data_IF_432427007327
#
_entry.id   IF_432427007327
#
_cell.length_a   1.000
_cell.length_b   1.000
_cell.length_c   1.000
_cell.angle_alpha   90.00
_cell.angle_beta   90.00
_cell.angle_gamma   90.00
#
_symmetry.space_group_name_H-M   'P 1'
#
loop_
_entity.id
_entity.type
_entity.pdbx_description
1 polymer ?
#
# COMPACT_ATOMS: atom_id res chain seq x y z
N UNK A 1 22.92 25.37 8.80
CA UNK A 1 22.53 24.10 9.64
C UNK A 1 20.96 24.72 10.09
N UNK A 2 20.47 26.11 9.42
CA UNK A 2 18.98 27.14 9.40
C UNK A 2 17.83 26.19 8.51
N UNK A 3 18.73 26.24 7.04
CA UNK A 3 17.69 25.12 6.25
C UNK A 3 17.13 23.85 6.74
N UNK A 4 17.55 23.01 7.21
CA UNK A 4 16.89 21.89 7.48
C UNK A 4 16.32 21.79 8.92
N UNK A 5 16.23 22.93 9.33
CA UNK A 5 15.61 22.82 10.81
C UNK A 5 14.45 23.07 10.50
N UNK A 6 14.52 24.59 9.69
CA UNK A 6 13.63 25.22 9.04
C UNK A 6 12.31 24.42 8.06
N UNK A 7 12.94 23.65 7.40
CA UNK A 7 12.18 22.55 6.66
C UNK A 7 11.42 21.52 7.40
N UNK A 8 12.06 21.24 8.63
CA UNK A 8 11.44 20.22 9.07
C UNK A 8 10.44 20.69 9.94
N UNK A 9 10.41 22.46 10.60
CA UNK A 9 9.43 23.12 11.13
C UNK A 9 8.19 23.26 10.36
N UNK A 10 8.56 23.18 8.74
CA UNK A 10 7.28 23.47 8.00
C UNK A 10 6.45 22.10 7.89
N UNK A 11 7.75 21.02 7.68
CA UNK A 11 6.67 19.80 7.57
C UNK A 11 5.90 19.48 8.76
N UNK A 12 6.16 19.43 9.99
CA UNK A 12 5.71 19.27 10.89
C UNK A 12 4.27 20.43 11.50
N UNK A 13 4.86 21.33 10.61
CA UNK A 13 3.30 22.75 10.44
C UNK A 13 2.54 21.90 9.82
N UNK A 14 2.89 21.60 8.49
CA UNK A 14 1.84 21.54 7.66
C UNK A 14 1.07 19.98 8.07
N UNK A 15 1.72 19.04 9.02
CA UNK A 15 1.28 17.88 9.30
C UNK A 15 -0.06 18.33 10.09
N UNK A 16 0.35 19.15 10.88
CA UNK A 16 -0.96 20.25 11.99
C UNK A 16 -2.14 20.61 11.22
N UNK A 17 -1.63 21.06 9.98
CA UNK A 17 -2.50 21.79 9.21
C UNK A 17 -3.29 20.77 8.71
N UNK A 18 -3.03 19.76 8.60
CA UNK A 18 -3.92 18.76 7.39
C UNK A 18 -5.35 18.61 7.97
N UNK A 19 -6.02 19.04 7.19
CA UNK A 19 -8.00 19.13 7.34
C UNK A 19 -8.40 18.05 8.12
N UNK A 20 -7.77 16.77 8.06
CA UNK A 20 -8.03 15.56 8.25
C UNK A 20 -7.69 15.56 10.26
N UNK A 21 -6.57 16.33 10.62
CA UNK A 21 -7.13 16.56 12.17
C UNK A 21 -7.33 17.78 12.47
N UNK A 22 -7.45 19.13 11.94
CA UNK A 22 -8.44 20.03 12.23
C UNK A 22 -10.13 19.61 12.69
N UNK A 23 -10.57 18.97 11.36
CA UNK A 23 -11.88 19.44 11.57
C UNK A 23 -12.20 18.51 12.94
N UNK A 24 -11.82 17.01 12.99
CA UNK A 24 -12.66 16.09 14.01
C UNK A 24 -11.59 15.67 14.83
N UNK A 25 -12.49 15.90 16.30
CA UNK A 25 -11.41 15.27 16.87
C UNK A 25 -11.24 13.95 17.29
N UNK A 26 -12.92 13.50 17.01
CA UNK A 26 -12.97 11.56 16.88
C UNK A 26 -12.03 10.76 15.59
N UNK A 27 -11.72 11.72 14.95
CA UNK A 27 -10.73 10.89 13.61
C UNK A 27 -9.21 11.50 14.49
N UNK A 28 -8.74 12.00 15.38
CA UNK A 28 -8.06 12.06 15.75
C UNK A 28 -7.70 10.75 16.97
N UNK A 29 -8.27 10.64 17.75
CA UNK A 29 -8.92 9.73 18.49
C UNK A 29 -8.63 8.51 17.83
N UNK A 30 -9.71 7.79 17.31
CA UNK A 30 -9.21 6.54 15.95
C UNK A 30 -7.55 6.78 15.78
N UNK A 31 -7.18 7.90 15.16
CA UNK A 31 -5.88 7.35 14.39
C UNK A 31 -5.57 6.89 15.40
N UNK A 32 -5.02 7.56 16.63
CA UNK A 32 -4.05 6.93 18.04
C UNK A 32 -4.58 5.51 18.55
N UNK A 33 -6.01 5.26 18.55
CA UNK A 33 -6.60 4.26 18.94
C UNK A 33 -6.29 2.86 18.07
N UNK A 34 -6.44 3.20 16.69
CA UNK A 34 -5.66 2.28 15.96
C UNK A 34 -4.30 1.85 15.55
N UNK A 35 -2.78 3.10 15.89
CA UNK A 35 -1.58 3.04 15.93
C UNK A 35 -1.06 1.97 17.21
N UNK A 36 -2.11 2.50 18.51
CA UNK A 36 -1.65 1.67 19.60
C UNK A 36 -2.39 0.43 19.52
N UNK A 37 -3.52 -0.07 18.88
CA UNK A 37 -3.98 -1.23 18.65
C UNK A 37 -3.27 -2.13 17.76
N UNK A 38 -2.84 -1.48 16.68
CA UNK A 38 -1.91 -2.74 16.39
C UNK A 38 -0.29 -2.46 16.70
N UNK A 39 -0.20 -1.48 17.46
CA UNK A 39 1.33 -1.93 18.03
C UNK A 39 1.03 -2.48 19.16
N UNK A 40 0.59 -2.71 20.05
CA UNK A 40 -0.07 -3.55 20.83
C UNK A 40 -0.41 -4.84 19.96
N UNK A 41 -1.14 -5.46 19.17
CA UNK A 41 -0.94 -6.41 18.83
C UNK A 41 0.30 -7.16 18.25
N UNK A 42 1.34 -6.45 17.33
CA UNK A 42 3.00 -6.46 17.21
C UNK A 42 3.55 -7.16 18.23
N UNK A 43 3.16 -6.75 19.33
CA UNK A 43 3.80 -6.53 20.41
C UNK A 43 3.21 -8.47 21.24
N UNK A 44 1.94 -8.32 21.00
CA UNK A 44 1.20 -9.49 21.13
C UNK A 44 1.82 -10.82 20.26
N UNK A 45 2.19 -10.55 18.97
CA UNK A 45 2.43 -11.63 18.21
C UNK A 45 3.87 -12.03 18.68
N UNK A 46 5.04 -10.92 18.64
CA UNK A 46 6.16 -10.67 18.79
C UNK A 46 6.55 -12.00 20.23
N UNK A 47 5.86 -12.01 21.65
CA UNK A 47 6.04 -12.79 22.28
C UNK A 47 5.26 -13.90 22.28
N UNK A 48 3.90 -14.25 21.22
CA UNK A 48 3.67 -15.49 20.91
C UNK A 48 4.46 -16.29 20.09
N UNK A 49 5.13 -15.82 19.21
CA UNK A 49 6.56 -16.42 18.57
C UNK A 49 7.53 -16.66 19.10
N UNK A 50 7.64 -15.79 20.20
CA UNK A 50 9.14 -16.45 21.20
C UNK A 50 8.54 -17.41 21.94
N UNK A 51 7.35 -17.67 22.49
CA UNK A 51 6.85 -18.57 22.94
C UNK A 51 6.52 -19.96 22.15
N UNK A 52 6.22 -19.70 21.41
CA UNK A 52 5.50 -20.97 20.18
C UNK A 52 7.04 -21.89 19.98
N UNK A 53 7.73 -21.17 19.47
CA UNK A 53 9.27 -21.89 18.97
C UNK A 53 10.34 -22.10 20.51
N UNK A 54 9.82 -21.67 21.61
CA UNK A 54 10.99 -22.14 22.63
C UNK A 54 10.65 -23.46 22.86
N UNK A 55 11.68 -24.45 23.27
CA UNK A 55 11.77 -25.77 22.71
C UNK A 55 11.80 -26.95 21.86
N UNK A 56 11.91 -26.10 20.97
CA UNK A 56 11.98 -26.55 19.33
C UNK A 56 13.41 -27.12 18.77
N UNK A 57 13.42 -27.67 17.54
CA UNK A 57 14.64 -28.85 17.58
C UNK A 57 15.83 -27.39 17.06
N UNK A 58 15.43 -26.66 16.70
CA UNK A 58 15.48 -25.20 15.84
C UNK A 58 15.43 -24.32 17.28
N UNK A 59 16.43 -23.18 17.39
CA UNK A 59 16.35 -22.21 18.48
C UNK A 59 15.78 -20.99 17.76
N UNK A 60 14.76 -20.53 18.31
CA UNK A 60 13.04 -19.66 17.93
C UNK A 60 13.73 -18.49 17.23
N UNK A 61 15.10 -18.14 17.23
CA UNK A 61 15.71 -16.38 16.45
C UNK A 61 16.10 -17.41 14.91
N UNK A 62 16.58 -18.65 14.97
CA UNK A 62 16.70 -19.12 13.31
C UNK A 62 15.11 -18.75 12.43
N UNK A 63 13.98 -18.89 13.16
CA UNK A 63 13.46 -19.58 12.61
C UNK A 63 12.31 -18.36 12.07
N UNK A 64 12.67 -17.22 13.13
CA UNK A 64 12.17 -15.67 12.97
C UNK A 64 13.28 -14.98 11.72
N UNK A 65 14.51 -15.52 11.58
CA UNK A 65 15.57 -14.85 10.76
C UNK A 65 15.15 -15.30 9.76
N UNK A 66 14.77 -16.45 9.19
CA UNK A 66 14.68 -17.30 8.33
C UNK A 66 12.97 -16.41 7.27
N UNK A 67 12.54 -16.22 8.46
CA UNK A 67 10.86 -14.92 8.35
C UNK A 67 11.14 -13.88 8.20
N UNK A 68 12.64 -13.31 7.73
CA UNK A 68 12.54 -11.83 7.81
C UNK A 68 12.29 -11.69 6.48
N UNK A 69 12.28 -12.16 5.47
CA UNK A 69 12.00 -11.67 4.05
C UNK A 69 10.25 -11.42 4.02
N UNK A 70 9.59 -12.36 4.77
CA UNK A 70 8.02 -12.34 4.38
C UNK A 70 7.47 -10.46 5.21
N UNK A 71 8.42 -10.30 6.41
CA UNK A 71 8.06 -9.45 7.05
C UNK A 71 8.55 -8.08 5.94
N UNK A 72 9.80 -8.26 5.24
CA UNK A 72 10.15 -7.10 4.26
C UNK A 72 9.01 -7.18 3.40
N UNK A 73 8.87 -8.14 2.90
CA UNK A 73 7.47 -8.23 1.86
C UNK A 73 6.10 -7.33 2.57
N UNK A 74 5.74 -8.08 4.07
CA UNK A 74 4.58 -7.37 4.09
C UNK A 74 4.82 -5.54 4.33
N UNK A 75 6.01 -4.98 5.23
CA UNK A 75 5.95 -3.76 4.88
C UNK A 75 6.22 -3.13 3.40
N UNK A 76 6.29 -4.01 2.85
CA UNK A 76 6.40 -3.05 1.80
C UNK A 76 5.02 -2.82 0.90
N UNK A 77 3.88 -3.70 1.23
CA UNK A 77 2.58 -4.09 1.20
C UNK A 77 1.61 -2.82 2.22
N UNK A 78 2.49 -3.13 3.06
CA UNK A 78 1.27 -2.34 3.99
C UNK A 78 1.88 -0.67 3.56
N UNK A 79 2.86 -0.23 3.35
CA UNK A 79 3.59 1.20 3.16
C UNK A 79 2.88 1.56 1.62
N UNK A 80 2.49 0.88 0.69
CA UNK A 80 1.74 0.84 -0.41
C UNK A 80 0.35 2.52 -0.25
N UNK A 81 -0.63 1.95 0.81
CA UNK A 81 -1.78 2.46 1.10
C UNK A 81 -1.15 3.77 1.95
N UNK A 82 -0.18 3.97 2.72
CA UNK A 82 -0.15 4.94 3.79
C UNK A 82 1.26 5.97 4.04
N UNK A 83 2.23 5.25 3.05
CA UNK A 83 3.50 6.24 2.86
C UNK A 83 3.21 7.38 1.66
N UNK A 84 3.33 7.92 1.68
CA UNK A 84 3.27 9.51 0.54
C UNK A 84 4.73 9.64 0.42
N UNK A 85 4.85 9.91 -1.13
CA UNK A 85 6.13 9.68 -1.93
C UNK A 85 6.48 11.80 -1.36
N UNK A 86 8.02 11.19 -1.37
CA UNK A 86 8.81 12.87 -1.50
C UNK A 86 8.60 13.29 -2.72
N UNK A 87 8.15 13.40 -4.00
CA UNK A 87 8.47 13.90 -5.29
C UNK A 87 6.90 14.46 -4.89
N UNK A 88 5.66 13.78 -4.23
CA UNK A 88 4.62 15.00 -3.87
C UNK A 88 5.12 16.20 -2.79
N UNK A 89 5.44 16.36 -2.18
CA UNK A 89 6.32 16.48 -1.16
C UNK A 89 6.65 17.68 -1.48
N UNK A 90 7.70 17.97 -2.80
CA UNK A 90 8.49 18.85 -3.27
C UNK A 90 8.04 19.58 -4.01
N UNK A 91 6.69 19.45 -4.62
CA UNK A 91 6.06 20.61 -5.32
C UNK A 91 6.01 22.07 -4.81
N UNK A 92 5.68 21.95 -3.56
CA UNK A 92 6.11 23.15 -3.29
C UNK A 92 6.86 24.27 -2.39
N UNK A 93 7.92 23.30 -2.42
CA UNK A 93 9.17 24.11 -2.35
C UNK A 93 9.95 24.31 -3.71
N UNK A 94 9.48 24.14 -4.82
CA UNK A 94 10.14 24.48 -5.65
C UNK A 94 9.89 25.35 -6.23
N UNK A 95 8.99 26.36 -6.26
CA UNK A 95 9.00 27.93 -6.14
C UNK A 95 9.99 28.79 -4.95
N UNK A 96 10.53 27.77 -4.07
CA UNK A 96 11.30 28.74 -3.38
C UNK A 96 13.04 28.76 -3.74
N UNK A 97 13.24 29.51 -3.16
CA UNK A 97 15.10 29.59 -3.86
C UNK A 97 16.42 28.37 -3.05
N UNK A 98 15.73 27.52 -3.35
CA UNK A 98 16.26 26.46 -2.63
C UNK A 98 17.10 25.30 -3.48
N UNK A 99 18.21 24.95 -3.26
CA UNK A 99 18.94 24.83 -4.26
C UNK A 99 18.42 22.78 -4.24
N UNK A 100 17.73 22.77 -5.27
CA UNK A 100 16.91 21.36 -5.20
C UNK A 100 17.73 20.32 -5.28
N UNK A 101 18.77 19.93 -5.14
CA UNK A 101 19.81 18.68 -4.04
C UNK A 101 19.62 18.43 -2.80
N UNK A 102 19.84 20.08 -2.11
CA UNK A 102 19.30 19.66 -0.99
C UNK A 102 17.73 19.30 -0.87
N UNK A 103 17.18 20.08 -1.21
CA UNK A 103 15.55 19.38 -0.87
C UNK A 103 15.69 18.07 -0.97
N UNK A 104 15.90 17.39 -2.14
CA UNK A 104 15.74 15.84 -2.68
C UNK A 104 16.76 15.24 -0.76
N UNK A 105 18.00 15.41 -0.57
CA UNK A 105 18.78 15.44 0.26
C UNK A 105 17.43 15.00 1.42
N UNK A 106 17.28 16.29 1.76
CA UNK A 106 16.62 16.30 3.30
C UNK A 106 15.46 15.33 3.16
N UNK A 107 14.83 15.48 1.87
CA UNK A 107 13.06 14.01 1.60
C UNK A 107 13.25 13.33 2.01
N UNK A 108 14.65 12.25 1.10
CA UNK A 108 15.59 11.13 1.56
C UNK A 108 15.78 10.84 3.22
N UNK A 109 16.36 11.68 3.48
CA UNK A 109 16.79 11.60 4.81
C UNK A 109 15.38 12.02 5.55
N UNK A 110 14.92 12.53 6.03
CA UNK A 110 13.30 12.60 6.80
C UNK A 110 12.77 11.19 6.03
N UNK A 111 12.48 10.66 4.69
CA UNK A 111 11.85 9.34 4.89
C UNK A 111 12.62 7.93 5.28
N UNK A 112 13.90 8.21 5.44
CA UNK A 112 14.99 7.31 6.39
C UNK A 112 14.61 6.86 7.78
N UNK A 113 14.33 8.39 8.35
CA UNK A 113 14.45 8.55 9.59
C UNK A 113 12.49 8.67 10.24
N UNK A 114 11.33 8.24 9.05
CA UNK A 114 10.15 8.08 9.36
C UNK A 114 9.95 7.11 10.77
N UNK A 115 8.92 7.28 11.43
CA UNK A 115 8.87 6.71 12.68
C UNK A 115 7.79 5.48 12.28
N UNK A 116 7.45 5.43 10.97
CA UNK A 116 6.95 4.15 10.20
C UNK A 116 7.95 2.91 9.82
N UNK A 117 9.07 3.49 10.13
CA UNK A 117 10.57 2.53 9.98
C UNK A 117 10.90 1.50 11.32
N UNK A 118 10.02 2.29 12.62
CA UNK A 118 10.11 1.72 13.71
C UNK A 118 9.21 0.83 14.30
N UNK A 119 8.14 1.01 13.22
CA UNK A 119 7.15 0.46 13.28
C UNK A 119 6.92 -1.34 14.13
N UNK A 120 8.02 -1.88 13.04
CA UNK A 120 8.38 -3.00 13.25
C UNK A 120 9.09 -3.38 14.56
N UNK A 121 9.84 -2.93 15.19
CA UNK A 121 10.02 -2.83 16.26
C UNK A 121 9.50 -2.94 17.65
N UNK A 122 8.16 -2.95 17.28
CA UNK A 122 6.66 -3.47 18.34
C UNK A 122 7.14 -5.34 18.50
N UNK A 123 7.38 -5.61 17.00
CA UNK A 123 7.32 -6.82 17.01
C UNK A 123 8.64 -7.50 17.43
N UNK A 124 9.97 -6.81 17.23
CA UNK A 124 11.01 -7.86 17.34
C UNK A 124 12.00 -7.42 18.34
N UNK A 125 11.89 -6.36 19.06
CA UNK A 125 11.83 -5.99 20.60
C UNK A 125 11.22 -7.01 21.86
N UNK A 126 10.06 -7.06 21.96
CA UNK A 126 9.80 -8.48 22.60
C UNK A 126 10.21 -9.91 22.61
N UNK A 127 10.22 -10.13 21.16
CA UNK A 127 10.68 -10.97 20.61
C UNK A 127 12.14 -11.33 21.17
N UNK A 128 13.04 -10.36 21.09
CA UNK A 128 14.31 -10.15 21.23
C UNK A 128 14.75 -10.82 22.48
N UNK A 129 13.41 -9.68 23.49
CA UNK A 129 13.81 -9.92 24.88
C UNK A 129 13.61 -11.25 25.52
N UNK A 130 12.82 -12.09 24.88
CA UNK A 130 12.37 -13.61 25.44
C UNK A 130 13.53 -14.38 25.17
N UNK A 131 13.84 -13.99 23.48
CA UNK A 131 14.71 -15.33 22.97
C UNK A 131 15.77 -14.92 23.11
N UNK A 132 16.19 -13.68 22.39
CA UNK A 132 17.72 -13.26 22.03
C UNK A 132 18.29 -13.24 23.41
N UNK A 133 17.70 -12.97 24.34
CA UNK A 133 18.40 -12.87 25.80
C UNK A 133 18.74 -13.67 26.41
N UNK A 134 18.78 -15.21 26.39
CA UNK A 134 19.21 -16.14 26.54
C UNK A 134 20.10 -16.88 26.11
N UNK A 135 20.75 -16.19 25.29
CA UNK A 135 21.81 -16.67 24.70
C UNK A 135 22.95 -15.56 24.29
N UNK A 136 22.29 -14.42 23.87
CA UNK A 136 23.48 -13.37 24.04
C UNK A 136 23.47 -11.91 24.70
N UNK A 137 22.38 -12.14 25.77
CA UNK A 137 22.46 -11.19 26.65
C UNK A 137 22.00 -10.05 25.80
N UNK A 138 21.47 -8.86 26.94
CA UNK A 138 21.35 -7.70 26.14
C UNK A 138 21.75 -6.87 25.28
N UNK A 139 23.09 -7.10 24.62
CA UNK A 139 24.03 -6.38 23.89
C UNK A 139 23.20 -6.85 22.25
N UNK A 140 23.53 -8.58 22.97
CA UNK A 140 22.51 -8.90 21.43
C UNK A 140 21.46 -8.27 20.98
N UNK A 141 20.60 -8.44 22.00
CA UNK A 141 19.07 -7.29 22.04
C UNK A 141 18.99 -6.27 20.91
N UNK A 142 20.07 -5.45 21.60
CA UNK A 142 20.65 -4.07 21.03
C UNK A 142 21.00 -3.93 19.53
N UNK A 143 22.27 -4.63 19.70
CA UNK A 143 22.53 -4.70 17.97
C UNK A 143 21.88 -5.41 17.05
N UNK A 144 20.69 -6.46 17.14
CA UNK A 144 19.55 -7.13 16.39
C UNK A 144 18.35 -5.91 16.67
N UNK A 145 18.09 -5.45 17.55
CA UNK A 145 16.84 -4.19 16.68
C UNK A 145 17.44 -3.17 16.18
N UNK A 146 19.10 -2.60 16.54
CA UNK A 146 19.52 -1.88 15.46
C UNK A 146 19.64 -2.35 14.08
N UNK A 147 20.07 -3.61 13.70
CA UNK A 147 19.83 -4.37 12.38
C UNK A 147 19.34 -4.12 11.70
N UNK A 148 18.04 -5.02 12.83
CA UNK A 148 16.46 -4.68 12.20
C UNK A 148 15.78 -3.78 11.77
N UNK A 149 15.66 -2.20 12.59
CA UNK A 149 16.00 -0.96 12.08
C UNK A 149 16.66 -0.83 10.67
N UNK A 150 17.77 -1.10 10.64
CA UNK A 150 18.63 -0.81 9.05
C UNK A 150 17.87 -1.41 8.12
N UNK A 151 17.43 -2.39 8.17
CA UNK A 151 17.13 -3.55 7.15
C UNK A 151 15.32 -2.77 6.40
N UNK A 152 14.64 -2.52 7.76
CA UNK A 152 13.36 -1.56 7.48
C UNK A 152 13.62 -0.45 6.66
N UNK A 153 14.93 0.31 7.10
CA UNK A 153 15.47 1.63 5.88
C UNK A 153 16.23 1.54 4.85
N UNK A 154 16.31 0.41 4.69
CA UNK A 154 16.44 -0.50 3.20
C UNK A 154 15.29 -0.87 2.61
N UNK A 155 14.59 -1.46 3.18
CA UNK A 155 13.08 -1.81 2.52
C UNK A 155 12.38 -0.15 2.74
N UNK A 156 12.66 0.65 3.10
CA UNK A 156 11.95 1.81 2.87
C UNK A 156 12.36 2.44 1.31
N UNK A 157 14.00 2.19 1.66
CA UNK A 157 14.12 3.53 0.08
C UNK A 157 13.96 2.41 -1.22
N UNK A 158 13.60 0.99 -0.96
CA UNK A 158 13.48 0.10 -2.09
C UNK A 158 11.48 0.65 -2.28
N UNK A 159 11.00 0.56 -1.53
CA UNK A 159 9.96 1.11 -1.74
C UNK A 159 9.44 2.40 -2.19
N UNK A 160 10.05 3.61 -2.00
CA UNK A 160 10.48 4.96 -2.47
C UNK A 160 11.08 4.73 -4.00
N UNK A 161 11.63 3.57 -4.02
CA UNK A 161 11.99 3.44 -5.95
C UNK A 161 11.23 3.01 -6.62
N UNK A 162 10.75 1.91 -6.19
CA UNK A 162 9.48 1.50 -6.72
C UNK A 162 8.37 2.23 -7.05
N UNK A 163 7.97 2.73 -6.15
CA UNK A 163 6.81 3.76 -6.31
C UNK A 163 6.68 5.07 -6.72
N UNK A 164 8.42 5.60 -7.21
CA UNK A 164 8.12 6.74 -7.95
C UNK A 164 8.74 6.06 -9.24
N UNK A 165 8.88 5.51 -9.69
CA UNK A 165 8.52 4.28 -10.55
C UNK A 165 7.41 4.32 -10.99
N UNK A 166 6.42 3.81 -10.43
CA UNK A 166 5.18 3.75 -10.64
C UNK A 166 4.58 4.75 -10.89
N UNK A 167 4.55 5.91 -10.27
CA UNK A 167 4.35 6.93 -10.60
C UNK A 167 4.17 7.61 -12.26
N UNK A 168 5.36 7.39 -12.34
CA UNK A 168 5.52 7.59 -13.99
C UNK A 168 5.13 6.83 -14.69
N UNK A 169 5.44 5.62 -14.67
CA UNK A 169 4.55 4.58 -15.87
C UNK A 169 3.82 3.40 -15.46
N UNK A 170 2.82 2.97 -15.09
CA UNK A 170 2.06 1.41 -14.62
C UNK A 170 3.01 0.68 -14.90
N UNK A 171 3.34 0.19 -16.21
CA UNK A 171 4.34 -1.04 -16.24
C UNK A 171 5.50 -0.86 -15.66
N UNK A 172 5.98 0.05 -14.51
CA UNK A 172 6.94 -0.30 -13.53
C UNK A 172 6.58 -0.93 -12.15
N UNK A 173 4.90 -1.57 -12.28
CA UNK A 173 4.37 -2.24 -11.62
C UNK A 173 5.19 -3.66 -11.43
N UNK A 174 6.06 -3.88 -12.96
CA UNK A 174 6.55 -5.77 -13.28
C UNK A 174 7.32 -5.54 -12.27
N UNK A 175 8.17 -4.61 -11.74
CA UNK A 175 9.67 -4.45 -10.98
C UNK A 175 9.36 -5.47 -9.39
N UNK A 176 8.25 -4.53 -9.22
CA UNK A 176 8.31 -5.29 -7.68
C UNK A 176 7.28 -6.32 -7.83
N UNK A 177 6.57 -6.98 -9.06
CA UNK A 177 6.40 -8.22 -9.09
C UNK A 177 7.16 -9.13 -9.56
N UNK A 178 8.70 -8.80 -10.45
CA UNK A 178 9.08 -9.54 -10.77
C UNK A 178 10.06 -9.98 -9.54
N UNK A 179 10.87 -8.93 -8.86
CA UNK A 179 11.30 -9.08 -7.79
C UNK A 179 10.77 -10.14 -6.89
N UNK A 180 9.88 -9.91 -6.26
CA UNK A 180 9.11 -10.93 -5.19
C UNK A 180 8.70 -12.05 -5.61
N UNK A 181 8.09 -11.67 -7.31
CA UNK A 181 7.99 -13.50 -7.82
C UNK A 181 8.88 -14.13 -7.63
N UNK A 182 10.37 -13.56 -7.94
CA UNK A 182 11.54 -14.35 -8.26
C UNK A 182 12.45 -14.72 -6.97
N UNK A 183 12.09 -14.22 -5.76
CA UNK A 183 12.20 -14.24 -4.08
C UNK A 183 11.23 -15.78 -4.09
N UNK A 184 10.05 -15.38 -4.43
CA UNK A 184 9.14 -16.81 -3.53
C UNK A 184 9.34 -17.71 -5.05
N UNK A 185 9.68 -17.99 -5.91
CA UNK A 185 10.54 -19.21 -6.85
C UNK A 185 11.49 -19.66 -6.29
N UNK A 186 12.69 -18.56 -5.70
CA UNK A 186 13.79 -19.09 -4.99
C UNK A 186 13.54 -19.66 -3.85
N UNK A 187 12.77 -19.15 -2.80
CA UNK A 187 12.41 -19.97 -1.95
C UNK A 187 11.49 -21.34 -1.90
N UNK A 188 10.55 -21.37 -2.95
CA UNK A 188 10.04 -22.46 -2.87
C UNK A 188 10.38 -23.40 -3.59
N UNK A 189 10.66 -23.43 -4.97
CA UNK A 189 11.07 -24.43 -5.73
C UNK A 189 12.31 -25.18 -5.30
N UNK A 190 13.45 -24.79 -4.90
CA UNK A 190 14.22 -25.67 -4.58
C UNK A 190 13.97 -26.46 -3.22
N UNK A 191 14.60 -27.54 -2.66
CA UNK A 191 14.04 -28.36 -1.43
C UNK A 191 14.97 -27.48 -0.85
N UNK A 192 16.09 -27.17 -0.55
CA UNK A 192 16.85 -26.76 0.50
C UNK A 192 17.45 -24.59 -0.24
N UNK A 193 16.45 -23.94 0.05
CA UNK A 193 16.83 -22.27 -0.49
C UNK A 193 17.70 -22.09 0.23
N UNK A 194 19.06 -21.28 -0.62
CA UNK A 194 19.96 -20.96 0.20
C UNK A 194 19.37 -19.05 0.32
N UNK A 195 18.19 -18.69 0.01
CA UNK A 195 17.64 -17.82 0.41
C UNK A 195 17.67 -17.33 2.20
N UNK A 196 17.29 -18.86 2.74
CA UNK A 196 16.69 -18.69 4.00
C UNK A 196 18.01 -18.49 4.61
N UNK A 197 18.88 -19.38 4.28
CA UNK A 197 20.49 -19.58 5.28
C UNK A 197 21.09 -18.00 5.20
N UNK A 198 20.56 -17.40 4.46
CA UNK A 198 21.04 -16.09 3.68
C UNK A 198 20.85 -14.82 4.84
N UNK A 199 19.11 -14.94 5.11
CA UNK A 199 18.81 -14.60 6.07
C UNK A 199 18.79 -14.64 7.39
N UNK A 200 18.89 -16.04 7.60
CA UNK A 200 18.97 -16.57 9.01
C UNK A 200 20.79 -16.22 9.60
N UNK A 201 22.06 -16.09 8.32
CA UNK A 201 23.34 -15.56 8.69
C UNK A 201 22.90 -14.26 8.52
N UNK A 202 22.20 -13.24 7.75
CA UNK A 202 22.19 -12.45 8.28
C UNK A 202 21.82 -11.68 9.34
N UNK A 203 20.77 -12.48 10.19
CA UNK A 203 19.79 -12.17 11.46
C UNK A 203 20.88 -12.51 12.52
N UNK A 204 21.57 -13.57 12.47
CA UNK A 204 22.65 -13.99 13.15
C UNK A 204 23.97 -12.72 13.46
N UNK A 205 24.06 -12.56 12.03
CA UNK A 205 25.29 -11.48 12.23
C UNK A 205 24.85 -10.01 12.94
N UNK A 206 23.29 -9.84 12.95
CA UNK A 206 23.06 -8.75 13.99
C UNK A 206 22.62 -8.77 15.20
N UNK A 207 22.81 -10.30 15.98
CA UNK A 207 22.64 -10.75 17.14
C UNK A 207 23.98 -10.96 17.94
N UNK A 208 25.16 -11.28 16.77
CA UNK A 208 26.44 -11.42 17.15
C UNK A 208 26.99 -9.91 17.19
N UNK A 209 26.51 -9.00 16.84
CA UNK A 209 27.65 -7.91 16.35
C UNK A 209 28.21 -7.90 15.16
N UNK A 210 28.37 -9.04 14.46
CA UNK A 210 29.86 -9.01 13.51
C UNK A 210 29.41 -7.52 12.63
N UNK A 211 30.41 -6.99 12.36
CA UNK A 211 30.38 -5.58 11.34
C UNK A 211 30.45 -5.87 9.95
N UNK A 212 30.63 -6.74 9.69
CA UNK A 212 30.30 -7.28 8.18
C UNK A 212 28.87 -6.86 7.95
N UNK A 213 28.03 -7.41 8.63
CA UNK A 213 26.79 -7.85 8.70
C UNK A 213 26.12 -6.23 8.10
N UNK A 214 26.88 -5.36 9.21
CA UNK A 214 25.81 -3.93 9.41
C UNK A 214 26.71 -3.18 8.08
N UNK A 215 28.15 -3.07 7.61
CA UNK A 215 28.52 -2.71 6.72
C UNK A 215 27.60 -3.14 5.88
N UNK A 216 27.51 -4.64 4.97
CA UNK A 216 26.69 -4.87 3.59
C UNK A 216 25.36 -3.89 4.13
N UNK A 217 25.02 -3.70 4.86
CA UNK A 217 23.42 -3.37 5.04
C UNK A 217 23.59 -1.99 5.15
N UNK A 218 24.78 -1.23 5.12
CA UNK A 218 24.63 0.33 5.11
C UNK A 218 25.13 0.70 4.12
N UNK A 219 26.35 -0.36 3.19
CA UNK A 219 26.25 -0.13 1.87
C UNK A 219 25.20 -0.39 0.58
N UNK A 220 24.10 -1.05 0.76
CA UNK A 220 23.04 -1.67 0.83
C UNK A 220 22.30 0.07 0.50
N UNK A 221 21.16 0.38 1.73
CA UNK A 221 21.11 1.47 2.03
C UNK A 221 22.19 2.48 1.34
N UNK A 222 23.01 3.12 1.06
CA UNK A 222 23.59 3.95 0.81
C UNK A 222 23.62 3.64 -0.88
N UNK A 223 23.65 2.98 -1.63
CA UNK A 223 23.38 2.34 -2.92
C UNK A 223 21.76 2.50 -3.12
N UNK A 224 20.80 2.31 -2.77
CA UNK A 224 19.51 2.54 -2.92
C UNK A 224 19.02 4.07 -2.36
N UNK A 225 19.87 5.00 -1.60
CA UNK A 225 19.87 6.30 -1.53
C UNK A 225 20.40 6.68 -2.87
N UNK A 226 21.65 6.71 -3.14
CA UNK A 226 22.21 7.16 -4.36
C UNK A 226 21.33 6.98 -5.37
N UNK A 227 20.87 6.00 -5.87
CA UNK A 227 19.59 5.34 -6.79
C UNK A 227 18.58 6.21 -6.90
N UNK A 228 17.84 6.51 -5.47
CA UNK A 228 16.79 7.30 -5.49
C UNK A 228 17.06 8.58 -5.60
N UNK A 229 18.20 9.04 -5.40
CA UNK A 229 18.51 10.68 -5.61
C UNK A 229 18.52 10.84 -6.70
N UNK A 230 19.47 10.12 -7.50
CA UNK A 230 19.66 10.08 -9.44
C UNK A 230 17.94 10.02 -9.73
N UNK A 231 17.31 9.18 -9.51
CA UNK A 231 16.06 9.11 -10.07
C UNK A 231 15.57 10.19 -10.21
N UNK A 232 14.91 10.39 -8.79
CA UNK A 232 14.23 11.85 -8.43
C UNK A 232 14.81 13.02 -9.30
N UNK A 233 16.54 13.59 -8.81
CA UNK A 233 16.96 14.65 -10.00
C UNK A 233 16.19 14.18 -11.58
N UNK A 234 16.74 13.38 -11.58
CA UNK A 234 15.87 13.23 -13.58
C UNK A 234 14.34 13.70 -13.40
N UNK A 235 13.27 12.88 -12.62
CA UNK A 235 12.16 13.18 -12.47
C UNK A 235 11.33 14.97 -12.27
N UNK A 236 12.44 15.67 -11.90
CA UNK A 236 11.74 16.82 -11.66
C UNK A 236 12.15 17.64 -12.45
N UNK A 237 13.46 17.24 -12.97
CA UNK A 237 14.00 18.18 -14.21
C UNK A 237 12.48 17.74 -15.51
N UNK A 238 12.12 16.16 -15.61
CA UNK A 238 11.61 16.13 -16.48
C UNK A 238 9.58 16.59 -16.54
N UNK A 239 9.51 16.86 -15.35
CA UNK A 239 8.26 17.70 -14.66
C UNK A 239 8.00 19.10 -14.86
N UNK A 240 9.37 19.00 -14.42
CA UNK A 240 9.52 21.02 -14.80
C UNK A 240 9.34 21.23 -16.50
N UNK A 241 10.23 20.45 -16.76
CA UNK A 241 10.19 20.54 -18.79
C UNK A 241 8.76 20.19 -19.53
N UNK A 242 8.05 19.53 -18.75
CA UNK A 242 6.42 19.17 -19.35
C UNK A 242 5.73 20.24 -19.56
N UNK A 243 5.86 21.33 -21.00
CA UNK A 243 5.03 21.68 -21.84
C UNK A 243 3.24 20.63 -21.76
N UNK A 244 2.33 21.27 -20.50
CA UNK A 244 1.36 20.63 -20.59
C UNK A 244 0.72 20.55 -21.93
N UNK A 245 0.85 19.10 -22.89
CA UNK A 245 0.54 18.97 -24.21
C UNK A 245 -0.96 19.26 -24.27
N UNK A 246 -1.65 20.45 -24.01
CA UNK A 246 -2.75 20.08 -24.06
C UNK A 246 -4.04 19.84 -25.42
N UNK A 247 -3.09 18.87 -26.24
CA UNK A 247 -3.82 17.70 -26.43
C UNK A 247 -5.17 17.67 -27.03
N UNK A 248 -6.14 17.69 -26.94
CA UNK A 248 -7.85 18.05 -26.43
C UNK A 248 -7.76 16.11 -27.16
N UNK A 249 -7.66 15.52 -26.13
CA UNK A 249 -7.63 13.60 -27.07
C UNK A 249 -9.10 13.64 -26.97
N UNK A 250 -9.55 12.86 -28.78
CA UNK A 250 -10.97 12.70 -29.07
C UNK A 250 -11.52 12.06 -27.96
N UNK A 251 -12.46 12.89 -27.34
CA UNK A 251 -13.71 12.08 -26.42
C UNK A 251 -14.59 11.05 -26.96
N UNK A 252 -14.64 9.99 -26.44
CA UNK A 252 -15.55 9.15 -26.95
C UNK A 252 -17.01 9.51 -26.58
N UNK A 253 -17.90 9.75 -27.39
CA UNK A 253 -19.24 10.55 -27.27
C UNK A 253 -20.44 9.42 -26.42
N UNK A 254 -19.95 8.33 -26.23
CA UNK A 254 -20.77 6.89 -25.21
C UNK A 254 -22.06 7.32 -25.80
N UNK A 255 -22.46 7.54 -27.42
CA UNK A 255 -23.83 7.79 -27.36
C UNK A 255 -25.11 6.51 -27.40
N UNK A 256 -24.65 5.60 -26.75
CA UNK A 256 -25.40 4.33 -26.52
C UNK A 256 -26.46 4.92 -24.48
N UNK A 257 -25.38 5.85 -24.25
CA UNK A 257 -26.23 6.07 -22.60
C UNK A 257 -27.25 7.17 -22.69
N UNK A 258 -27.81 7.85 -24.30
CA UNK A 258 -28.29 8.99 -24.42
C UNK A 258 -29.95 8.37 -24.07
N UNK A 259 -29.80 7.00 -24.49
CA UNK A 259 -31.13 6.16 -24.40
C UNK A 259 -31.52 6.50 -22.75
N UNK A 260 -30.79 6.52 -21.69
CA UNK A 260 -31.26 7.00 -20.32
C UNK A 260 -31.61 8.04 -19.76
N UNK A 261 -32.09 9.11 -20.72
CA UNK A 261 -32.24 10.48 -20.42
C UNK A 261 -31.21 11.31 -19.95
N UNK A 262 -31.85 11.85 -18.28
CA UNK A 262 -30.75 12.32 -17.41
C UNK A 262 -29.59 11.79 -16.75
N UNK A 263 -30.10 10.47 -16.36
CA UNK A 263 -28.97 9.64 -16.01
C UNK A 263 -28.12 9.06 -16.70
N UNK A 264 -28.51 8.50 -18.11
CA UNK A 264 -27.52 8.61 -18.71
C UNK A 264 -26.07 9.24 -18.93
N UNK A 265 -27.02 10.96 -19.09
CA UNK A 265 -25.92 12.12 -19.22
C UNK A 265 -24.60 11.98 -17.53
N UNK A 266 -25.19 11.56 -16.89
CA UNK A 266 -24.43 11.19 -15.84
C UNK A 266 -23.66 9.99 -15.44
N UNK A 267 -24.11 9.10 -16.11
CA UNK A 267 -23.37 7.72 -16.18
C UNK A 267 -21.99 8.31 -17.08
N UNK A 268 -22.36 8.83 -17.98
CA UNK A 268 -21.39 9.20 -19.20
C UNK A 268 -20.18 10.21 -18.73
N UNK A 269 -20.85 11.11 -17.81
CA UNK A 269 -19.51 12.22 -17.25
C UNK A 269 -18.80 11.36 -16.07
N UNK A 270 -19.90 10.45 -15.27
CA UNK A 270 -18.91 9.38 -14.35
C UNK A 270 -17.62 8.59 -15.24
N UNK A 271 -18.45 8.11 -16.68
CA UNK A 271 -17.03 7.14 -17.01
C UNK A 271 -16.26 8.10 -17.73
N UNK A 272 -16.16 9.23 -17.92
CA UNK A 272 -15.26 10.22 -18.71
C UNK A 272 -14.42 11.05 -17.31
N UNK A 273 -14.86 10.64 -16.43
CA UNK A 273 -14.14 11.32 -15.26
C UNK A 273 -13.42 9.86 -14.70
N UNK A 274 -13.60 9.01 -14.87
CA UNK A 274 -13.23 7.12 -14.23
C UNK A 274 -11.70 6.49 -14.97
N UNK A 275 -12.14 6.91 -16.57
CA UNK A 275 -11.08 6.86 -17.74
C UNK A 275 -10.58 8.11 -18.03
N UNK A 276 -10.71 9.73 -17.89
CA UNK A 276 -9.71 10.03 -18.31
C UNK A 276 -8.61 10.58 -16.74
N UNK A 277 -9.19 10.69 -15.66
CA UNK A 277 -8.43 11.12 -14.65
C UNK A 277 -7.46 9.87 -14.37
N UNK A 278 -6.28 10.49 -13.97
CA UNK A 278 -4.94 9.27 -14.06
C UNK A 278 -5.04 8.83 -12.70
N UNK A 279 -6.01 9.29 -11.33
CA UNK A 279 -5.74 8.71 -10.44
C UNK A 279 -6.80 7.63 -9.91
N UNK A 280 -8.13 7.90 -10.70
CA UNK A 280 -8.94 7.05 -10.86
C UNK A 280 -8.76 5.97 -11.35
N UNK A 281 -8.10 5.79 -12.64
CA UNK A 281 -7.84 4.68 -13.81
C UNK A 281 -7.00 4.02 -12.72
N UNK A 282 -5.82 4.74 -11.61
CA UNK A 282 -4.55 3.71 -11.23
C UNK A 282 -5.45 3.01 -9.92
N UNK A 283 -6.21 3.55 -9.43
CA UNK A 283 -7.18 3.03 -8.48
C UNK A 283 -7.60 1.96 -9.00
N UNK A 284 -8.37 1.85 -9.71
CA UNK A 284 -9.04 0.94 -10.88
C UNK A 284 -8.36 -0.58 -10.93
N UNK A 285 -7.18 0.41 -11.72
CA UNK A 285 -6.11 -1.22 -11.80
C UNK A 285 -5.45 -1.88 -10.73
N UNK A 286 -5.04 -1.32 -9.82
CA UNK A 286 -4.89 -1.53 -9.00
C UNK A 286 -5.86 -2.84 -7.66
N UNK A 287 -7.00 -2.11 -7.72
CA UNK A 287 -8.38 -2.62 -7.01
C UNK A 287 -8.45 -3.96 -7.77
N UNK A 288 -8.16 -4.06 -9.23
CA UNK A 288 -8.62 -5.06 -10.08
C UNK A 288 -7.17 -6.25 -9.84
N UNK A 289 -6.32 -5.93 -9.30
CA UNK A 289 -4.73 -6.52 -9.64
C UNK A 289 -5.34 -7.04 -8.23
N UNK A 290 -5.73 -6.77 -7.09
CA UNK A 290 -5.92 -7.24 -5.92
C UNK A 290 -6.79 -8.03 -6.06
N UNK A 291 -7.98 -8.34 -6.50
CA UNK A 291 -9.06 -8.89 -7.35
C UNK A 291 -8.78 -10.42 -7.70
N UNK A 292 -8.09 -10.17 -8.98
CA UNK A 292 -7.49 -10.90 -9.53
C UNK A 292 -7.03 -11.93 -9.01
N UNK A 293 -5.63 -11.61 -7.91
CA UNK A 293 -4.92 -12.10 -6.89
C UNK A 293 -5.67 -13.12 -6.33
N UNK A 294 -6.60 -12.55 -5.30
CA UNK A 294 -7.69 -13.12 -4.81
C UNK A 294 -8.37 -14.20 -5.26
N UNK A 295 -9.04 -14.26 -6.47
CA UNK A 295 -9.41 -14.82 -6.90
C UNK A 295 -9.01 -16.41 -7.74
N UNK A 296 -7.55 -16.05 -8.33
CA UNK A 296 -6.45 -16.86 -8.67
C UNK A 296 -6.21 -17.94 -7.61
N UNK A 297 -6.41 -17.23 -6.10
CA UNK A 297 -6.23 -18.04 -5.19
C UNK A 297 -6.90 -18.98 -5.21
N UNK A 298 -8.62 -18.47 -4.92
CA UNK A 298 -9.66 -19.30 -4.53
C UNK A 298 -9.62 -20.42 -5.27
N UNK A 299 -9.52 -19.61 -6.72
CA UNK A 299 -9.85 -20.57 -7.72
C UNK A 299 -8.78 -21.57 -7.84
N UNK A 300 -7.69 -21.37 -8.04
CA UNK A 300 -6.48 -22.42 -8.22
C UNK A 300 -6.10 -23.19 -6.74
N UNK A 301 -6.05 -22.69 -5.71
CA UNK A 301 -5.68 -22.93 -4.64
C UNK A 301 -6.26 -24.10 -3.64
N UNK A 302 -5.97 -25.23 -2.88
CA UNK A 302 -6.69 -25.65 -1.87
C UNK A 302 -6.52 -24.80 -0.66
N UNK A 303 -5.93 -24.16 -0.31
CA UNK A 303 -5.63 -22.94 0.85
C UNK A 303 -6.48 -22.66 1.97
N UNK A 304 -7.85 -22.36 1.05
CA UNK A 304 -9.24 -22.12 1.73
C UNK A 304 -10.15 -22.83 1.27
N UNK A 305 -10.51 -23.71 2.57
CA UNK A 305 -11.57 -24.68 2.41
C UNK A 305 -12.84 -24.91 3.24
N UNK A 306 -13.92 -25.08 2.63
CA UNK A 306 -15.53 -24.94 3.59
C UNK A 306 -15.17 -23.26 3.58
N UNK A 307 -16.09 -22.86 4.60
CA UNK A 307 -16.75 -21.71 5.27
C UNK A 307 -15.33 -20.42 5.18
N UNK A 308 -14.40 -20.95 5.04
CA UNK A 308 -13.65 -20.04 4.80
C UNK A 308 -12.75 -19.20 3.67
N UNK A 309 -13.97 -20.42 2.60
CA UNK A 309 -13.71 -20.24 1.04
C UNK A 309 -15.08 -19.51 0.66
N UNK A 310 -15.76 -19.21 1.33
CA UNK A 310 -17.17 -18.46 0.68
C UNK A 310 -16.69 -17.24 1.63
N UNK A 311 -16.47 -17.12 2.94
CA UNK A 311 -15.87 -15.98 3.18
C UNK A 311 -14.91 -14.93 2.64
N UNK A 312 -13.94 -15.24 2.16
CA UNK A 312 -12.85 -14.67 1.16
C UNK A 312 -13.16 -14.89 -0.60
N UNK A 313 -14.25 -15.51 -0.94
CA UNK A 313 -15.52 -14.90 -1.74
C UNK A 313 -15.80 -13.19 -1.77
N UNK A 314 -17.19 -13.65 -0.63
CA UNK A 314 -17.97 -12.56 -0.41
C UNK A 314 -16.91 -11.15 0.13
N UNK A 315 -15.61 -11.52 1.08
CA UNK A 315 -14.50 -10.59 0.72
C UNK A 315 -13.88 -9.62 -0.06
N UNK A 316 -13.63 -10.90 -1.65
CA UNK A 316 -13.38 -10.13 -3.15
C UNK A 316 -14.42 -9.14 -3.34
N UNK A 317 -15.66 -10.03 -3.41
CA UNK A 317 -16.99 -8.14 -3.65
C UNK A 317 -17.00 -6.95 -2.94
N UNK A 318 -16.47 -7.33 -1.40
CA UNK A 318 -16.69 -6.44 -0.68
C UNK A 318 -15.44 -5.21 -0.92
N UNK A 319 -14.26 -5.92 -1.45
CA UNK A 319 -13.14 -4.79 -1.41
C UNK A 319 -13.01 -4.50 -1.95
N UNK A 320 -13.74 -5.30 -3.66
CA UNK A 320 -14.09 -4.29 -4.60
C UNK A 320 -14.68 -3.01 -4.39
N UNK A 321 -15.90 -3.56 -4.64
CA UNK A 321 -16.66 -2.46 -3.55
C UNK A 321 -16.83 -1.39 -3.26
N UNK A 322 -16.37 -1.52 -1.60
CA UNK A 322 -15.79 -0.32 -0.79
C UNK A 322 -14.41 0.54 -1.68
N UNK A 323 -13.77 0.25 -2.14
CA UNK A 323 -12.45 0.41 -2.81
C UNK A 323 -12.69 1.85 -3.92
N UNK A 324 -14.16 1.23 -4.79
CA UNK A 324 -14.27 1.53 -5.65
C UNK A 324 -15.67 2.53 -4.94
N UNK A 325 -16.58 2.34 -4.06
CA UNK A 325 -17.53 3.60 -4.08
C UNK A 325 -16.99 4.63 -2.53
N UNK A 326 -15.68 4.05 -1.51
CA UNK A 326 -15.35 4.96 -0.81
C UNK A 326 -14.92 6.54 -1.32
N UNK A 327 -14.65 6.33 -2.71
CA UNK A 327 -13.98 7.78 -2.74
C UNK A 327 -14.81 8.26 -4.21
N UNK A 328 -16.31 8.06 -4.18
CA UNK A 328 -17.20 8.04 -4.75
C UNK A 328 -17.52 9.85 -5.28
N UNK A 329 -17.44 10.92 -3.82
CA UNK A 329 -17.50 12.06 -4.22
C UNK A 329 -16.32 13.06 -4.46
N UNK A 330 -14.80 11.84 -4.02
CA UNK A 330 -13.70 12.61 -3.42
C UNK A 330 -12.96 13.00 -4.61
N UNK A 331 -13.77 11.88 -6.14
CA UNK A 331 -13.01 12.58 -7.24
C UNK A 331 -13.52 14.12 -8.15
N UNK A 332 -14.76 14.20 -7.64
CA UNK A 332 -15.67 15.44 -8.24
C UNK A 332 -14.64 16.88 -7.72
N UNK A 333 -14.18 16.82 -6.43
CA UNK A 333 -13.63 18.34 -6.11
C UNK A 333 -14.39 19.09 -6.34
N UNK A 334 -14.08 20.41 -6.77
CA UNK A 334 -14.70 21.82 -7.47
C UNK A 334 -15.86 21.56 -7.91
N UNK A 335 -16.02 20.62 -8.74
CA UNK A 335 -17.00 19.99 -9.44
C UNK A 335 -18.29 20.14 -8.80
N UNK A 336 -18.41 19.21 -7.75
CA UNK A 336 -19.96 19.28 -7.19
C UNK A 336 -20.60 20.43 -6.62
N UNK A 337 -19.45 21.46 -6.10
CA UNK A 337 -19.93 23.14 -6.08
C UNK A 337 -20.32 23.72 -7.27
N UNK A 338 -19.92 23.39 -8.05
CA UNK A 338 -20.75 23.86 -9.83
C UNK A 338 -22.26 22.88 -10.09
N UNK A 339 -22.33 21.49 -9.48
CA UNK A 339 -23.49 20.73 -10.04
C UNK A 339 -24.55 21.35 -8.49
N UNK A 340 -23.71 21.61 -7.30
CA UNK A 340 -25.03 22.19 -6.65
C UNK A 340 -25.79 23.60 -6.55
N UNK A 341 -25.06 24.64 -7.23
CA UNK A 341 -24.91 25.92 -7.69
C UNK A 341 -26.48 25.79 -8.84
N UNK A 342 -25.94 25.10 -9.84
CA UNK A 342 -26.94 24.51 -11.04
C UNK A 342 -28.71 24.21 -10.45
N UNK A 343 -28.83 23.53 -9.37
CA UNK A 343 -30.10 23.01 -8.39
C UNK A 343 -30.22 21.66 -9.81
N UNK A 344 -29.09 20.74 -9.94
CA UNK A 344 -29.19 19.78 -10.67
C UNK A 344 -29.60 18.58 -9.75
N UNK A 345 -30.25 17.41 -9.90
CA UNK A 345 -30.84 16.71 -9.22
C UNK A 345 -29.98 15.50 -8.84
N UNK A 346 -29.52 15.46 -7.69
CA UNK A 346 -28.70 14.75 -7.01
C UNK A 346 -28.58 13.72 -6.79
N UNK A 347 -30.43 13.23 -6.78
CA UNK A 347 -30.87 11.74 -6.85
C UNK A 347 -30.44 11.24 -8.49
N UNK A 348 -30.66 12.10 -9.51
CA UNK A 348 -30.21 11.26 -10.65
C UNK A 348 -28.63 10.81 -10.68
N UNK A 349 -28.13 11.84 -10.27
CA UNK A 349 -26.50 11.61 -10.27
C UNK A 349 -26.13 10.50 -9.40
N UNK A 350 -26.60 10.33 -7.75
CA UNK A 350 -26.05 8.84 -7.03
C UNK A 350 -26.96 7.56 -7.83
N UNK A 351 -27.88 8.19 -8.59
CA UNK A 351 -28.85 6.68 -9.17
C UNK A 351 -27.61 6.19 -10.48
N UNK A 352 -27.08 7.23 -11.18
CA UNK A 352 -26.34 6.87 -12.04
C UNK A 352 -24.94 6.32 -11.63
N UNK A 353 -24.44 6.89 -10.90
CA UNK A 353 -22.93 6.17 -10.27
C UNK A 353 -23.66 4.47 -9.36
N UNK A 354 -24.50 4.87 -9.00
CA UNK A 354 -24.93 3.31 -8.69
C UNK A 354 -25.15 2.18 -9.30
N UNK A 355 -25.60 2.78 -10.53
CA UNK A 355 -25.59 1.98 -11.66
C UNK A 355 -24.63 1.28 -12.47
N UNK A 356 -23.38 2.50 -12.58
CA UNK A 356 -22.22 2.15 -13.00
C UNK A 356 -21.71 1.56 -12.08
N UNK A 357 -21.52 1.38 -10.55
CA UNK A 357 -20.63 1.05 -9.89
C UNK A 357 -21.33 -0.62 -9.76
N UNK A 358 -22.44 -0.91 -9.59
CA UNK A 358 -22.96 -2.22 -9.98
C UNK A 358 -22.71 -2.91 -11.29
N UNK A 359 -22.58 -2.33 -12.25
CA UNK A 359 -22.32 -3.03 -13.58
C UNK A 359 -20.51 -3.05 -13.30
N UNK A 360 -19.80 -2.29 -12.45
CA UNK A 360 -18.46 -2.87 -12.25
C UNK A 360 -18.08 -4.15 -11.47
N UNK A 361 -19.28 -4.39 -10.78
CA UNK A 361 -19.30 -5.68 -9.76
C UNK A 361 -18.87 -6.83 -10.34
N UNK A 362 -19.36 -6.65 -11.94
CA UNK A 362 -19.44 -7.74 -12.91
C UNK A 362 -17.71 -8.48 -13.21
N UNK A 363 -16.86 -7.50 -12.88
CA UNK A 363 -15.39 -7.60 -12.81
C UNK A 363 -14.96 -8.75 -11.98
N UNK A 364 -14.89 -9.04 -10.50
CA UNK A 364 -14.78 -9.93 -9.51
C UNK A 364 -15.75 -11.18 -9.73
N UNK A 365 -16.95 -10.87 -10.23
CA UNK A 365 -17.56 -12.22 -11.11
C UNK A 365 -17.15 -12.77 -12.12
N UNK A 366 -16.52 -12.32 -12.99
CA UNK A 366 -15.93 -12.71 -14.28
C UNK A 366 -15.11 -13.70 -13.94
N UNK A 367 -13.54 -13.14 -12.77
CA UNK A 367 -12.84 -13.13 -12.53
C UNK A 367 -12.74 -14.47 -11.57
N UNK A 368 -14.02 -14.84 -10.83
CA UNK A 368 -14.37 -16.05 -10.16
C UNK A 368 -14.62 -16.99 -11.05
N UNK A 369 -15.44 -16.83 -12.91
CA UNK A 369 -15.52 -18.29 -13.29
C UNK A 369 -14.46 -19.39 -13.10
N UNK A 370 -13.15 -19.49 -13.27
CA UNK A 370 -12.71 -20.53 -13.06
C UNK A 370 -13.31 -21.47 -11.81
N UNK A 371 -12.99 -20.56 -10.47
CA UNK A 371 -13.98 -21.56 -9.33
C UNK A 371 -15.27 -21.75 -9.36
N UNK A 372 -15.86 -21.42 -10.40
CA UNK A 372 -16.95 -21.61 -10.41
C UNK A 372 -16.80 -22.83 -11.56
N UNK A 373 -16.52 -23.27 -12.58
CA UNK A 373 -16.24 -24.24 -13.03
C UNK A 373 -15.23 -25.50 -12.91
N UNK A 374 -14.71 -25.11 -12.04
CA UNK A 374 -13.53 -25.86 -10.81
C UNK A 374 -15.14 -26.69 -9.83
N UNK A 375 -15.79 -26.00 -9.37
CA UNK A 375 -16.88 -26.19 -8.21
C UNK A 375 -16.40 -25.75 -7.24
N UNK A 376 -15.35 -25.44 -6.95
CA UNK A 376 -14.65 -24.63 -5.89
C UNK A 376 -15.68 -23.51 -5.23
N UNK A 377 -15.93 -23.10 -6.20
CA UNK A 377 -17.42 -21.79 -5.62
C UNK A 377 -18.31 -21.86 -6.18
N UNK A 378 -19.49 -21.52 -5.22
CA UNK A 378 -21.24 -21.84 -5.68
C UNK A 378 -21.20 -20.04 -6.54
N UNK A 379 -21.81 -20.96 -7.76
CA UNK A 379 -22.38 -20.51 -8.59
C UNK A 379 -23.62 -18.99 -8.11
N UNK A 380 -24.62 -19.87 -7.26
CA UNK A 380 -25.49 -19.48 -6.84
C UNK A 380 -25.02 -18.12 -5.80
N UNK A 381 -24.20 -18.47 -4.92
CA UNK A 381 -23.44 -17.68 -3.54
C UNK A 381 -22.80 -16.17 -4.40
N UNK A 382 -22.01 -16.79 -5.74
CA UNK A 382 -21.93 -15.41 -6.65
C UNK A 382 -22.56 -14.78 -7.16
N UNK A 383 -23.99 -15.24 -7.20
CA UNK A 383 -24.61 -13.96 -7.95
C UNK A 383 -26.32 -13.45 -6.79
N UNK A 384 -25.82 -14.07 -5.78
CA UNK A 384 -26.58 -13.66 -4.88
C UNK A 384 -25.30 -12.18 -4.07
N UNK A 385 -24.31 -12.70 -3.70
CA UNK A 385 -23.26 -11.34 -4.03
C UNK A 385 -23.18 -10.35 -4.87
N UNK A 386 -23.63 -10.70 -5.97
CA UNK A 386 -23.27 -9.49 -6.82
C UNK A 386 -25.12 -8.86 -6.83
N UNK A 387 -25.28 -9.46 -6.19
CA UNK A 387 -27.47 -8.39 -6.36
C UNK A 387 -27.06 -7.98 -4.72
N UNK A 388 -26.42 -8.41 -3.54
CA UNK A 388 -26.69 -7.87 -2.30
C UNK A 388 -25.57 -6.79 -2.09
N UNK A 389 -24.68 -7.04 -2.87
CA UNK A 389 -23.24 -6.28 -1.98
C UNK A 389 -23.40 -4.63 -2.34
N UNK A 390 -23.81 -4.82 -3.82
CA UNK A 390 -23.93 -3.16 -4.18
C UNK A 390 -25.36 -2.58 -3.12
N UNK A 391 -25.73 -2.64 -2.88
CA UNK A 391 -26.75 -2.02 -2.00
C UNK A 391 -26.57 -1.94 -0.38
N UNK A 392 -25.41 -2.84 -0.36
CA UNK A 392 -25.05 -2.86 1.43
C UNK A 392 -23.81 -1.78 1.22
N UNK A 393 -22.93 -1.94 0.13
CA UNK A 393 -21.95 -0.78 -0.03
C UNK A 393 -22.31 0.29 -0.36
N UNK A 394 -23.37 0.44 -0.88
CA UNK A 394 -24.02 2.14 -1.33
C UNK A 394 -24.09 2.64 -0.24
N UNK A 395 -25.35 1.68 0.71
CA UNK A 395 -25.60 2.66 2.10
C UNK A 395 -24.26 2.49 3.10
N UNK A 396 -23.18 1.75 2.87
CA UNK A 396 -22.50 2.58 3.75
C UNK A 396 -21.63 3.87 2.99
N UNK A 397 -21.28 3.86 1.92
CA UNK A 397 -20.44 5.16 1.40
C UNK A 397 -21.54 6.47 1.33
N UNK A 398 -23.20 6.13 1.74
CA UNK A 398 -23.50 7.29 1.80
C UNK A 398 -23.75 7.83 3.18
N UNK A 399 -22.98 7.25 4.22
CA UNK A 399 -22.91 7.42 5.69
C UNK A 399 -21.95 8.06 5.69
N UNK A 400 -20.41 7.85 4.79
CA UNK A 400 -19.11 8.60 4.88
C UNK A 400 -19.20 10.06 3.95
N UNK A 401 -20.94 10.01 3.21
CA UNK A 401 -20.70 11.77 2.55
C UNK A 401 -21.05 12.88 3.62
#
# INVERSE_FOLDING_TARGET
>A
MSLFLDLRKHGKLAEKRNPMYEKSKFGKFWMYFMFVFWAGYLIFFGTTFAFAFDGGATEAYHVMNSGLIFVLVLDFLIRLPFQKTPTQEVKPYLLLPIKRNRLIDFLLIRSGLDGFNLFWLFLFVPFSIITVTKFYGISGVLTYCIGIWLLMVFNNYWFLLCRTLMGERIWWLALPVVVYGGITAALFIPDNSPLFDCFVNLGEGFITGNILSFIGVLAAIALMWFINRTLMQKLIYNELNKVEDTRIKHVSEYKFLDRYGEIGEYMRLELKLLLRNKICKRSLYSITGVVIMFSSIISFSDVYDGGLRDFFVLYNYIIFGIMFLSTLMGYEGNYIDGLMSRKESIYSLLRAKYILYSIALLIPTILMIPGMVTGKVSVLGCIAWLIFIPGAVYCLSLIHI
#
